data_IF_722289905656
#
_entry.id   IF_722289905656
#
_cell.length_a   1.000
_cell.length_b   1.000
_cell.length_c   1.000
_cell.angle_alpha   90.00
_cell.angle_beta   90.00
_cell.angle_gamma   90.00
#
_symmetry.space_group_name_H-M   'P 1'
#
loop_
_entity.id
_entity.type
_entity.pdbx_description
1 polymer ?
#
# COMPACT_ATOMS: atom_id res chain seq x y z
N UNK A 1 -14.36 1.02 13.32
CA UNK A 1 -12.80 1.51 13.14
C UNK A 1 -11.83 0.81 14.26
N UNK A 2 -10.88 0.13 13.40
CA UNK A 2 -9.54 -0.72 13.70
C UNK A 2 -8.97 -0.16 15.19
N UNK A 3 -9.04 -0.82 16.07
CA UNK A 3 -8.42 -0.72 17.43
C UNK A 3 -6.73 -0.23 17.01
N UNK A 4 -6.30 0.55 17.79
CA UNK A 4 -5.27 1.32 17.91
C UNK A 4 -3.85 0.44 18.81
N UNK A 5 -4.22 -0.91 18.66
CA UNK A 5 -2.92 -2.05 19.40
C UNK A 5 -1.81 -1.54 19.03
N UNK A 6 -1.26 -0.63 19.83
CA UNK A 6 0.13 -0.81 20.27
C UNK A 6 1.03 -0.28 19.15
N UNK A 7 0.88 -0.13 17.99
CA UNK A 7 1.79 0.18 17.43
C UNK A 7 2.37 2.13 17.58
N UNK A 8 3.46 2.40 17.42
CA UNK A 8 3.76 4.03 17.69
C UNK A 8 3.41 4.87 16.83
N UNK A 9 2.83 5.59 16.44
CA UNK A 9 2.50 6.63 15.37
C UNK A 9 3.70 7.14 14.98
N UNK A 10 3.79 5.98 13.73
CA UNK A 10 4.89 6.17 12.75
C UNK A 10 4.53 7.60 11.60
N UNK A 11 5.60 8.39 12.09
CA UNK A 11 5.45 9.87 11.14
C UNK A 11 6.72 9.78 10.30
N UNK A 12 7.69 8.95 10.45
CA UNK A 12 8.97 9.11 10.11
C UNK A 12 9.52 7.71 9.09
N UNK A 13 10.55 7.81 8.48
CA UNK A 13 10.86 6.47 8.18
C UNK A 13 11.95 6.03 9.37
N UNK A 14 12.56 6.68 10.10
CA UNK A 14 13.00 6.26 10.89
C UNK A 14 12.18 5.63 12.22
N UNK A 15 10.87 6.34 12.36
CA UNK A 15 9.74 5.24 13.07
C UNK A 15 9.57 3.99 12.35
N UNK A 16 9.56 4.42 11.61
CA UNK A 16 9.07 2.59 10.51
C UNK A 16 10.34 1.61 10.97
N UNK A 17 11.46 2.40 10.76
CA UNK A 17 13.04 1.67 10.68
C UNK A 17 13.13 1.24 12.48
N UNK A 18 12.76 2.02 13.57
CA UNK A 18 12.89 1.22 14.91
C UNK A 18 11.48 0.46 15.16
N UNK A 19 10.66 0.42 14.76
CA UNK A 19 9.38 -0.68 14.42
C UNK A 19 9.56 -2.10 13.89
N UNK A 20 10.37 -2.00 12.66
CA UNK A 20 11.11 -3.11 11.99
C UNK A 20 11.86 -3.43 12.78
N UNK A 21 12.72 -3.19 13.45
CA UNK A 21 14.09 -3.68 14.31
C UNK A 21 13.17 -4.59 15.47
N UNK A 22 12.27 -4.46 15.72
CA UNK A 22 11.37 -4.80 16.69
C UNK A 22 10.54 -5.79 16.28
N UNK A 23 10.46 -5.78 15.29
CA UNK A 23 9.19 -6.77 14.60
C UNK A 23 10.30 -7.80 14.05
N UNK A 24 9.71 -9.44 14.38
CA UNK A 24 10.67 -10.56 13.88
C UNK A 24 9.95 -11.25 12.94
N UNK A 25 8.44 -10.76 12.63
CA UNK A 25 7.71 -11.48 11.29
C UNK A 25 8.32 -10.81 10.31
N UNK A 26 8.86 -10.99 9.25
CA UNK A 26 8.76 -10.43 8.30
C UNK A 26 7.62 -9.54 7.40
N UNK A 27 6.57 -10.28 7.51
CA UNK A 27 5.09 -10.16 6.81
C UNK A 27 4.68 -9.12 7.90
N UNK A 28 5.01 -8.74 9.33
CA UNK A 28 4.50 -7.66 10.14
C UNK A 28 5.30 -6.13 9.93
N UNK A 29 6.45 -6.37 9.30
CA UNK A 29 7.26 -4.91 8.99
C UNK A 29 6.41 -4.49 8.08
N UNK A 30 6.61 -3.01 8.46
CA UNK A 30 6.16 -2.01 7.43
C UNK A 30 7.06 -1.73 6.44
N UNK A 31 6.29 -1.02 5.23
CA UNK A 31 6.89 -0.64 4.55
C UNK A 31 6.01 0.83 3.80
N UNK A 32 6.72 2.01 4.36
CA UNK A 32 6.44 3.44 4.27
C UNK A 32 6.77 4.18 2.48
N UNK A 33 5.63 4.63 1.97
CA UNK A 33 6.30 5.62 1.46
C UNK A 33 5.41 7.07 1.39
N UNK A 34 5.75 8.08 1.17
CA UNK A 34 5.52 9.61 1.17
C UNK A 34 4.86 9.30 -0.29
N UNK A 35 3.29 9.52 -0.39
CA UNK A 35 2.76 9.79 -1.39
C UNK A 35 3.42 10.42 -2.08
N UNK A 36 3.06 9.74 -3.71
CA UNK A 36 3.60 11.17 -4.41
C UNK A 36 2.16 12.16 -5.26
N UNK A 37 2.44 13.55 -4.55
CA UNK A 37 1.04 14.18 -4.89
C UNK A 37 0.32 14.30 -6.47
N UNK A 38 -0.67 13.76 -6.81
CA UNK A 38 -1.67 14.24 -8.06
C UNK A 38 -2.15 15.01 -7.56
N UNK A 39 -1.52 16.87 -7.83
CA UNK A 39 -2.28 18.17 -7.75
C UNK A 39 -1.90 18.97 -7.04
N UNK A 40 -2.87 19.37 -5.63
CA UNK A 40 -2.64 20.02 -4.57
C UNK A 40 -2.36 19.25 -3.48
N UNK A 41 -2.45 18.21 -3.22
CA UNK A 41 -2.60 16.91 -2.00
C UNK A 41 -1.46 17.21 -1.23
N UNK A 42 -1.32 17.03 0.01
CA UNK A 42 -0.33 17.54 1.29
C UNK A 42 0.29 15.89 1.17
N UNK A 43 1.44 16.25 0.89
CA UNK A 43 1.90 14.89 1.07
C UNK A 43 2.05 13.96 2.07
N UNK A 44 0.86 13.00 2.61
CA UNK A 44 1.00 12.07 3.25
C UNK A 44 2.30 10.77 3.53
N UNK A 45 2.61 10.63 4.61
CA UNK A 45 3.39 9.31 4.70
C UNK A 45 2.58 8.09 5.07
N UNK A 46 2.36 7.31 4.16
CA UNK A 46 1.74 6.17 4.61
C UNK A 46 2.48 4.99 4.51
N UNK A 47 2.11 4.63 5.88
CA UNK A 47 2.85 2.73 5.96
C UNK A 47 1.73 1.92 6.00
N UNK A 48 2.26 0.43 4.94
CA UNK A 48 1.48 -0.92 5.37
C UNK A 48 2.41 -1.47 5.22
N UNK A 49 1.57 -2.78 6.36
CA UNK A 49 2.83 -3.81 6.30
C UNK A 49 3.53 -4.82 5.11
N UNK A 50 4.07 -5.74 5.05
CA UNK A 50 4.45 -6.19 3.79
C UNK A 50 3.55 -7.17 3.26
N UNK A 51 3.17 -7.48 4.09
CA UNK A 51 1.78 -8.90 3.63
C UNK A 51 0.08 -8.04 3.45
N UNK A 52 0.08 -6.78 4.13
CA UNK A 52 -0.77 -5.58 3.10
C UNK A 52 -0.44 -4.91 1.57
N UNK A 53 0.61 -4.70 1.62
CA UNK A 53 1.42 -4.40 0.20
C UNK A 53 1.13 -5.05 -0.86
N UNK A 54 1.42 -7.00 -0.49
CA UNK A 54 1.84 -7.74 -1.21
C UNK A 54 0.28 -8.13 -1.77
N UNK A 55 -1.19 -8.01 -1.29
CA UNK A 55 -2.29 -8.30 -1.29
C UNK A 55 -2.79 -7.64 -2.06
N UNK A 56 -2.69 -6.13 -1.78
CA UNK A 56 -2.47 -4.47 -2.87
C UNK A 56 -1.86 -4.98 -3.64
N UNK A 57 -1.56 -5.46 -4.53
CA UNK A 57 -0.61 -5.38 -5.43
C UNK A 57 -0.83 -6.35 -6.42
N UNK A 58 -1.52 -7.68 -5.51
CA UNK A 58 -2.01 -8.91 -6.28
C UNK A 58 -3.84 -8.25 -6.99
N UNK A 59 -4.18 -7.72 -6.27
CA UNK A 59 -5.56 -7.20 -5.95
C UNK A 59 -5.56 -6.21 -7.36
N UNK A 60 -4.63 -5.36 -7.51
CA UNK A 60 -3.99 -4.03 -8.19
C UNK A 60 -3.63 -5.00 -10.10
N UNK A 61 -2.96 -5.67 -9.80
CA UNK A 61 -3.23 -6.85 -10.95
C UNK A 61 -4.10 -7.58 -11.49
N UNK A 62 -4.97 -7.77 -10.79
CA UNK A 62 -5.91 -8.39 -11.34
C UNK A 62 -7.20 -7.47 -12.02
N UNK A 63 -7.57 -6.17 -10.77
CA UNK A 63 -7.92 -5.31 -11.55
C UNK A 63 -7.25 -4.77 -12.73
N UNK A 64 -6.47 -4.66 -12.68
CA UNK A 64 -5.44 -4.09 -14.31
C UNK A 64 -5.96 -5.41 -15.24
N UNK A 65 -5.70 -6.87 -14.87
CA UNK A 65 -6.19 -7.96 -16.18
C UNK A 65 -7.94 -7.80 -16.39
N UNK A 66 -8.51 -7.17 -15.74
CA UNK A 66 -10.02 -7.29 -15.49
C UNK A 66 -10.20 -5.94 -16.76
N UNK A 67 -9.37 -4.77 -16.41
CA UNK A 67 -9.67 -3.62 -17.51
C UNK A 67 -9.43 -3.67 -18.63
N UNK A 68 -7.98 -4.85 -18.64
CA UNK A 68 -7.65 -4.63 -20.49
C UNK A 68 -8.66 -5.70 -21.16
N UNK A 69 -9.18 -6.86 -20.31
CA UNK A 69 -10.26 -7.74 -20.94
C UNK A 69 -11.56 -6.72 -21.46
N UNK A 70 -11.78 -6.11 -20.68
CA UNK A 70 -13.07 -5.32 -20.75
C UNK A 70 -12.74 -4.31 -22.34
N UNK A 71 -11.75 -2.91 -22.09
CA UNK A 71 -11.16 -2.06 -23.09
C UNK A 71 -11.09 -3.57 -24.68
N UNK A 72 -10.51 -4.58 -24.45
CA UNK A 72 -10.58 -5.28 -25.51
C UNK A 72 -11.64 -5.67 -26.14
N UNK A 73 -12.73 -6.03 -25.28
CA UNK A 73 -14.12 -6.44 -25.62
C UNK A 73 -14.96 -5.04 -26.58
N UNK A 74 -14.71 -4.36 -25.53
CA UNK A 74 -15.27 -2.59 -26.44
C UNK A 74 -14.23 -2.39 -27.36
N UNK A 75 -13.10 -2.51 -27.79
CA UNK A 75 -12.30 -2.50 -29.19
C UNK A 75 -12.94 -2.97 -29.86
N UNK A 76 -13.73 -4.52 -29.54
CA UNK A 76 -14.10 -5.14 -30.83
C UNK A 76 -15.62 -5.58 -31.48
N UNK A 77 -16.33 -4.57 -30.59
CA UNK A 77 -17.80 -3.89 -30.61
C UNK A 77 -17.82 -3.35 -31.29
N UNK A 78 -17.12 -2.53 -32.24
CA UNK A 78 -17.18 -1.58 -33.06
C UNK A 78 -16.85 -1.76 -34.84
#
# INVERSE_FOLDING_TARGET
MYPDEGIPRIRSQRDADAYNATVVAANDKLVCRREQVLGSNIRQFVCLTVAQRERLRLEGREAAATLADTLNRTNQGN
#
